data_IF_535865176214
#
_entry.id   IF_535865176214
#
_cell.length_a   1.000
_cell.length_b   1.000
_cell.length_c   1.000
_cell.angle_alpha   90.00
_cell.angle_beta   90.00
_cell.angle_gamma   90.00
#
_symmetry.space_group_name_H-M   'P 1'
#
loop_
_entity.id
_entity.type
_entity.pdbx_description
1 polymer ?
#
# COMPACT_ATOMS: atom_id res chain seq x y z
N UNK A 1 -18.18 -20.62 63.68
CA UNK A 1 -19.99 -20.93 63.28
C UNK A 1 -19.91 -21.07 61.94
N UNK A 2 -20.25 -22.46 61.62
CA UNK A 2 -20.03 -23.20 60.40
C UNK A 2 -19.40 -22.68 58.55
N UNK A 3 -18.34 -23.92 58.45
CA UNK A 3 -17.61 -24.35 57.23
C UNK A 3 -18.23 -24.24 56.10
N UNK A 4 -17.33 -23.91 54.60
CA UNK A 4 -17.74 -24.10 53.39
C UNK A 4 -18.08 -25.69 53.35
N UNK A 5 -18.85 -25.58 51.87
CA UNK A 5 -19.22 -26.98 51.36
C UNK A 5 -18.10 -27.03 50.06
N UNK A 6 -17.16 -28.25 50.51
CA UNK A 6 -16.55 -28.96 49.07
C UNK A 6 -17.60 -30.19 48.38
N UNK A 7 -17.70 -30.29 47.28
CA UNK A 7 -18.05 -31.87 46.68
C UNK A 7 -17.39 -31.90 45.94
N UNK A 8 -16.60 -33.20 45.93
CA UNK A 8 -16.10 -34.10 45.15
C UNK A 8 -16.57 -35.30 45.79
N UNK A 9 -16.74 -36.18 44.41
CA UNK A 9 -16.27 -37.94 44.38
C UNK A 9 -17.19 -38.18 43.18
N UNK A 10 -16.52 -38.71 42.39
CA UNK A 10 -15.47 -39.80 41.80
C UNK A 10 -16.29 -41.37 41.82
N UNK A 11 -15.47 -42.04 40.98
CA UNK A 11 -15.92 -43.63 40.41
C UNK A 11 -17.12 -43.57 39.20
N UNK A 12 -16.61 -44.37 38.11
CA UNK A 12 -15.20 -45.65 37.74
C UNK A 12 -16.01 -46.04 36.17
N UNK A 13 -14.79 -46.18 35.50
CA UNK A 13 -14.21 -47.96 34.90
C UNK A 13 -14.53 -48.31 34.61
N UNK A 14 -14.04 -49.55 33.19
CA UNK A 14 -13.54 -50.52 32.72
C UNK A 14 -14.96 -50.80 31.21
N UNK A 15 -13.59 -50.60 30.28
CA UNK A 15 -13.07 -51.50 29.80
C UNK A 15 -14.24 -52.99 28.75
N UNK A 16 -14.14 -53.55 28.55
CA UNK A 16 -13.71 -54.52 27.21
C UNK A 16 -12.99 -54.42 26.03
N UNK A 17 -12.51 -55.22 25.36
CA UNK A 17 -11.91 -55.29 23.88
C UNK A 17 -11.63 -57.16 23.57
N UNK A 18 -12.36 -57.03 22.63
CA UNK A 18 -11.85 -58.10 21.53
C UNK A 18 -12.40 -59.34 21.56
N UNK A 19 -12.49 -60.45 20.13
CA UNK A 19 -11.71 -60.29 19.37
C UNK A 19 -12.04 -60.75 17.82
N UNK A 20 -11.66 -61.00 16.75
CA UNK A 20 -11.66 -61.11 15.67
C UNK A 20 -12.32 -62.53 15.04
N UNK A 21 -13.11 -62.55 13.65
CA UNK A 21 -13.29 -63.44 12.89
C UNK A 21 -12.88 -63.12 11.10
N UNK A 22 -11.92 -63.71 10.49
CA UNK A 22 -12.05 -63.30 9.00
C UNK A 22 -13.09 -64.97 8.46
N UNK A 23 -13.90 -64.19 7.30
CA UNK A 23 -13.97 -65.10 6.17
C UNK A 23 -13.89 -64.71 5.15
N UNK A 24 -13.06 -65.37 3.95
CA UNK A 24 -12.67 -64.69 2.47
C UNK A 24 -14.06 -64.68 2.02
N UNK A 25 -14.02 -64.10 1.04
CA UNK A 25 -14.75 -64.33 -0.53
C UNK A 25 -14.07 -63.47 -1.39
N UNK A 26 -13.39 -64.43 -2.50
CA UNK A 26 -12.66 -63.63 -3.89
C UNK A 26 -14.18 -63.49 -4.79
N UNK A 27 -14.01 -62.02 -5.44
CA UNK A 27 -15.12 -61.71 -6.01
C UNK A 27 -13.99 -60.65 -7.09
N UNK A 28 -13.70 -61.06 -8.39
CA UNK A 28 -13.11 -60.25 -9.24
C UNK A 28 -14.44 -59.10 -10.02
N UNK A 29 -13.61 -57.42 -9.46
CA UNK A 29 -14.82 -56.98 -10.22
C UNK A 29 -13.55 -56.39 -10.89
N UNK A 30 -14.84 -56.57 -12.36
CA UNK A 30 -13.88 -56.14 -13.40
C UNK A 30 -14.49 -54.52 -13.37
N UNK A 31 -13.41 -53.56 -13.48
CA UNK A 31 -13.81 -52.17 -13.63
C UNK A 31 -14.55 -51.76 -15.01
N UNK A 32 -15.44 -51.33 -15.60
CA UNK A 32 -16.23 -50.45 -16.52
C UNK A 32 -15.66 -49.30 -15.99
N UNK A 33 -15.25 -48.37 -17.30
CA UNK A 33 -15.27 -47.05 -17.66
C UNK A 33 -16.64 -46.36 -17.07
N UNK A 34 -16.47 -45.33 -16.22
CA UNK A 34 -17.67 -44.03 -15.91
C UNK A 34 -17.41 -43.23 -17.01
N UNK A 35 -18.36 -42.62 -17.48
CA UNK A 35 -18.27 -41.87 -18.45
C UNK A 35 -18.04 -40.52 -17.59
N UNK A 36 -17.02 -39.50 -18.37
CA UNK A 36 -16.33 -38.27 -18.01
C UNK A 36 -17.74 -37.34 -17.96
N UNK A 37 -18.40 -37.25 -16.96
CA UNK A 37 -18.81 -35.62 -16.91
C UNK A 37 -18.04 -34.89 -16.74
N UNK A 38 -18.81 -33.77 -18.11
CA UNK A 38 -17.61 -32.89 -18.15
C UNK A 38 -18.27 -31.69 -17.38
N UNK A 39 -17.88 -31.47 -16.53
CA UNK A 39 -18.06 -30.06 -15.98
C UNK A 39 -17.94 -29.03 -16.83
N UNK A 40 -19.38 -28.54 -16.45
CA UNK A 40 -19.33 -26.88 -17.45
C UNK A 40 -18.16 -25.92 -17.13
N UNK A 41 -16.93 -25.77 -18.21
CA UNK A 41 -16.28 -24.50 -17.87
C UNK A 41 -16.88 -23.59 -17.38
N UNK A 42 -16.48 -23.07 -15.85
CA UNK A 42 -16.96 -21.46 -15.30
C UNK A 42 -16.06 -20.59 -16.12
N UNK A 43 -16.15 -19.84 -17.17
CA UNK A 43 -15.48 -19.05 -17.56
C UNK A 43 -14.98 -18.40 -16.42
N UNK A 44 -13.50 -18.28 -16.37
CA UNK A 44 -13.23 -17.28 -15.13
C UNK A 44 -13.15 -16.26 -15.61
N UNK A 45 -14.45 -15.21 -15.35
CA UNK A 45 -14.20 -13.99 -15.54
C UNK A 45 -12.95 -13.15 -15.31
N UNK A 46 -11.71 -12.75 -15.69
CA UNK A 46 -10.96 -12.00 -15.67
C UNK A 46 -11.29 -11.04 -14.22
N UNK A 47 -11.18 -10.92 -14.17
CA UNK A 47 -11.45 -10.15 -12.81
C UNK A 47 -10.65 -8.36 -13.07
N UNK A 48 -11.40 -7.52 -12.98
CA UNK A 48 -11.25 -6.32 -14.25
C UNK A 48 -10.40 -5.79 -12.78
N UNK A 49 -9.03 -5.31 -14.02
CA UNK A 49 -8.53 -4.92 -13.10
C UNK A 49 -8.52 -3.09 -13.09
N UNK A 50 -7.91 -2.70 -12.07
CA UNK A 50 -8.44 -1.46 -11.26
C UNK A 50 -8.32 -0.37 -12.47
N UNK A 51 -9.35 0.43 -12.69
CA UNK A 51 -10.09 1.50 -13.46
C UNK A 51 -9.83 2.88 -13.12
N UNK A 52 -9.48 3.86 -13.46
CA UNK A 52 -9.86 4.78 -13.18
C UNK A 52 -10.36 6.05 -14.37
N UNK A 53 -11.41 6.95 -14.10
CA UNK A 53 -11.70 7.59 -14.99
C UNK A 53 -11.45 9.22 -14.61
N UNK A 54 -10.82 9.87 -15.10
CA UNK A 54 -10.33 11.53 -15.18
C UNK A 54 -11.52 12.31 -15.62
N UNK A 55 -11.88 13.15 -15.23
CA UNK A 55 -13.15 14.40 -15.75
C UNK A 55 -12.72 15.55 -15.85
N UNK A 56 -12.48 16.44 -16.47
CA UNK A 56 -12.15 17.33 -16.05
C UNK A 56 -13.68 18.67 -15.76
N UNK A 57 -13.54 19.59 -14.77
CA UNK A 57 -14.03 20.50 -14.24
C UNK A 57 -13.79 21.61 -15.10
N UNK A 58 -14.65 22.54 -15.89
CA UNK A 58 -14.85 23.73 -16.46
C UNK A 58 -15.24 24.63 -15.36
N UNK A 59 -14.13 25.44 -15.16
CA UNK A 59 -14.37 26.22 -13.98
C UNK A 59 -16.39 26.95 -14.08
N UNK A 60 -16.89 27.23 -13.36
CA UNK A 60 -17.91 27.82 -13.06
C UNK A 60 -17.89 29.50 -12.89
N UNK A 61 -18.21 30.44 -13.56
CA UNK A 61 -18.05 31.66 -13.15
C UNK A 61 -19.29 31.96 -12.64
N UNK A 62 -19.08 31.94 -11.36
CA UNK A 62 -19.84 32.32 -10.01
C UNK A 62 -19.91 31.11 -8.84
N UNK A 63 -19.87 31.24 -8.09
CA UNK A 63 -19.88 31.01 -6.58
C UNK A 63 -20.89 29.65 -6.21
N UNK A 64 -21.08 28.93 -7.12
CA UNK A 64 -22.32 28.17 -6.92
C UNK A 64 -21.51 26.63 -7.00
N UNK A 65 -22.72 25.70 -6.07
CA UNK A 65 -22.86 24.20 -6.35
C UNK A 65 -22.47 24.07 -7.50
N UNK A 66 -21.81 23.81 -8.73
CA UNK A 66 -21.84 23.11 -9.59
C UNK A 66 -22.57 21.33 -9.53
N UNK A 67 -23.65 20.51 -10.22
CA UNK A 67 -23.68 19.56 -10.17
C UNK A 67 -22.64 19.18 -11.24
N UNK A 68 -21.81 18.55 -11.34
CA UNK A 68 -20.49 17.76 -12.64
C UNK A 68 -21.05 16.64 -12.54
N UNK A 69 -21.59 16.97 -13.71
CA UNK A 69 -22.09 15.77 -14.60
C UNK A 69 -20.42 15.36 -15.29
N UNK A 70 -20.16 13.95 -15.02
CA UNK A 70 -18.90 13.57 -15.54
C UNK A 70 -18.52 13.61 -17.37
N UNK A 71 -17.46 13.65 -17.55
CA UNK A 71 -17.38 13.63 -19.36
C UNK A 71 -15.94 13.45 -19.82
N UNK A 72 -15.41 12.22 -21.08
CA UNK A 72 -14.21 11.40 -20.60
C UNK A 72 -13.33 12.32 -21.23
N UNK A 73 -11.92 12.84 -20.75
CA UNK A 73 -10.63 12.83 -21.16
C UNK A 73 -9.80 12.25 -22.70
N UNK A 74 -10.15 12.77 -23.56
CA UNK A 74 -9.76 12.18 -24.75
C UNK A 74 -7.84 11.98 -24.33
N UNK A 75 -7.28 12.13 -23.51
CA UNK A 75 -5.75 11.95 -23.14
C UNK A 75 -4.96 10.89 -23.10
N UNK A 76 -5.72 9.62 -22.68
CA UNK A 76 -5.35 8.06 -22.25
C UNK A 76 -4.49 7.67 -24.10
N UNK A 77 -3.41 7.04 -23.59
CA UNK A 77 -2.98 6.48 -24.26
C UNK A 77 -3.30 4.98 -24.69
N UNK A 78 -3.51 5.06 -26.19
CA UNK A 78 -4.40 3.68 -26.62
C UNK A 78 -3.03 2.75 -26.49
N UNK A 79 -3.94 1.98 -26.21
CA UNK A 79 -3.38 0.50 -25.74
C UNK A 79 -3.37 -0.18 -27.31
N UNK A 80 -2.12 -0.39 -27.75
CA UNK A 80 -2.16 -1.35 -28.98
C UNK A 80 -2.88 -2.77 -28.63
N UNK A 81 -3.42 -3.12 -29.61
CA UNK A 81 -4.00 -4.46 -29.17
C UNK A 81 -5.24 -4.74 -30.26
N UNK A 82 -5.35 -5.79 -31.28
CA UNK A 82 -5.92 -5.95 -32.30
C UNK A 82 -7.07 -5.73 -33.08
N UNK A 83 -6.81 -4.77 -34.45
CA UNK A 83 -8.14 -4.28 -35.14
C UNK A 83 -9.55 -4.01 -34.53
N UNK A 84 -9.62 -2.69 -35.28
CA UNK A 84 -10.69 -1.99 -35.43
C UNK A 84 -11.93 -2.64 -36.68
N UNK A 85 -12.72 -2.80 -36.22
CA UNK A 85 -14.61 -3.03 -36.78
C UNK A 85 -14.44 -1.66 -37.65
N UNK A 86 -14.37 -1.11 -38.67
CA UNK A 86 -14.75 -0.11 -39.21
C UNK A 86 -15.96 0.84 -39.38
N UNK A 87 -16.28 1.76 -39.02
CA UNK A 87 -17.63 2.45 -38.95
C UNK A 87 -17.64 2.95 -37.91
N UNK A 88 -17.00 4.44 -37.76
CA UNK A 88 -17.45 5.83 -36.73
C UNK A 88 -16.23 6.82 -36.91
N UNK A 89 -16.95 7.57 -37.65
CA UNK A 89 -15.78 9.22 -37.60
C UNK A 89 -15.98 9.97 -36.48
N UNK A 90 -14.68 10.67 -36.31
CA UNK A 90 -14.41 11.71 -35.19
C UNK A 90 -15.44 12.41 -34.95
N UNK A 91 -16.33 12.55 -34.26
CA UNK A 91 -17.44 13.67 -33.90
C UNK A 91 -16.17 15.28 -33.46
N UNK A 92 -16.36 16.12 -34.25
CA UNK A 92 -15.93 17.28 -33.84
C UNK A 92 -17.12 17.93 -32.93
N UNK A 93 -16.77 18.23 -31.71
CA UNK A 93 -17.19 19.21 -30.85
C UNK A 93 -17.64 20.51 -31.54
N UNK A 94 -19.10 20.53 -32.01
CA UNK A 94 -19.24 21.93 -31.95
C UNK A 94 -20.07 22.56 -30.51
N UNK A 95 -19.63 23.95 -30.32
CA UNK A 95 -20.17 24.79 -28.98
C UNK A 95 -21.88 24.78 -29.75
N UNK A 96 -22.50 24.72 -28.52
CA UNK A 96 -23.75 24.94 -28.83
C UNK A 96 -24.25 25.31 -27.54
N UNK A 97 -25.13 26.41 -27.71
CA UNK A 97 -25.29 27.54 -26.70
C UNK A 97 -26.54 26.51 -25.84
N UNK A 98 -27.01 27.71 -24.49
CA UNK A 98 -28.32 27.41 -23.79
C UNK A 98 -29.76 27.66 -24.10
N UNK A 99 -30.27 26.39 -24.42
CA UNK A 99 -31.29 26.63 -24.58
C UNK A 99 -32.38 25.49 -23.61
N UNK A 100 -33.39 26.24 -22.71
CA UNK A 100 -33.80 25.38 -21.77
C UNK A 100 -34.41 24.24 -22.14
N UNK A 101 -34.36 23.47 -20.97
CA UNK A 101 -34.96 22.07 -20.07
C UNK A 101 -35.28 20.94 -20.83
N UNK A 102 -33.63 20.25 -21.10
CA UNK A 102 -33.58 18.87 -21.23
C UNK A 102 -32.16 18.52 -21.37
N UNK A 103 -31.27 17.86 -20.47
CA UNK A 103 -30.07 17.03 -20.53
C UNK A 103 -30.37 15.91 -20.09
N UNK A 104 -30.35 14.90 -20.93
CA UNK A 104 -30.37 13.21 -20.69
C UNK A 104 -29.10 12.98 -21.36
N UNK A 105 -27.75 12.99 -20.83
CA UNK A 105 -26.77 11.92 -20.61
C UNK A 105 -26.17 11.84 -19.49
N UNK A 106 -26.07 10.96 -18.98
CA UNK A 106 -25.63 10.18 -17.17
C UNK A 106 -24.22 8.84 -17.98
N UNK A 107 -23.68 8.73 -17.18
CA UNK A 107 -22.46 8.00 -17.03
C UNK A 107 -23.07 6.89 -16.23
N UNK A 108 -23.04 5.82 -16.95
CA UNK A 108 -22.74 4.64 -16.13
C UNK A 108 -21.54 4.50 -15.49
N UNK A 109 -20.95 4.81 -14.62
CA UNK A 109 -20.13 3.86 -14.49
C UNK A 109 -20.09 2.54 -13.05
N UNK A 110 -19.74 1.43 -13.55
CA UNK A 110 -20.35 0.01 -12.62
C UNK A 110 -20.26 0.52 -11.29
N UNK A 111 -19.48 1.84 -11.11
CA UNK A 111 -19.13 2.25 -9.43
C UNK A 111 -17.56 2.62 -9.58
N UNK A 112 -17.47 3.54 -8.55
CA UNK A 112 -16.37 3.81 -7.92
C UNK A 112 -16.29 4.01 -6.56
N UNK A 113 -15.03 3.80 -5.89
CA UNK A 113 -14.43 3.23 -4.50
C UNK A 113 -13.25 4.81 -4.07
N UNK A 114 -12.84 5.23 -4.55
CA UNK A 114 -11.89 6.49 -4.74
C UNK A 114 -12.34 7.54 -5.20
N UNK A 115 -11.79 8.42 -4.52
CA UNK A 115 -11.68 9.92 -5.26
C UNK A 115 -10.73 10.81 -4.79
N UNK A 116 -10.66 11.15 -5.80
CA UNK A 116 -9.32 12.81 -5.88
C UNK A 116 -9.37 13.87 -6.76
N UNK A 117 -9.06 14.89 -6.29
CA UNK A 117 -8.74 16.03 -7.37
C UNK A 117 -7.65 16.55 -7.49
N UNK A 118 -7.34 17.13 -8.87
CA UNK A 118 -5.91 17.45 -9.26
C UNK A 118 -6.12 18.84 -10.06
N UNK A 119 -5.29 20.01 -10.16
CA UNK A 119 -5.15 21.27 -10.22
C UNK A 119 -4.10 21.52 -10.58
N UNK A 120 -3.45 22.50 -11.47
CA UNK A 120 -2.36 23.63 -11.64
C UNK A 120 -2.98 24.92 -11.06
N UNK A 121 -2.04 25.71 -10.61
CA UNK A 121 -1.76 26.51 -9.90
C UNK A 121 -3.36 26.95 -8.78
N UNK A 122 -2.85 27.39 -7.88
CA UNK A 122 -3.65 28.49 -6.70
C UNK A 122 -3.81 27.30 -5.94
N UNK A 123 -4.39 27.12 -4.47
CA UNK A 123 -4.58 26.38 -3.56
C UNK A 123 -6.17 26.22 -3.47
N UNK A 124 -7.01 25.45 -4.03
CA UNK A 124 -8.28 25.62 -3.83
C UNK A 124 -8.91 24.98 -2.52
N UNK A 125 -10.11 25.41 -1.50
CA UNK A 125 -10.54 24.25 -0.86
C UNK A 125 -11.23 23.27 -1.79
N UNK A 126 -11.36 21.89 -1.48
CA UNK A 126 -12.08 20.84 -2.50
C UNK A 126 -12.93 20.23 -1.16
N UNK A 127 -14.31 20.26 -1.70
CA UNK A 127 -14.76 19.17 -0.37
C UNK A 127 -15.85 18.17 -1.51
N UNK A 128 -16.09 16.98 -0.88
CA UNK A 128 -17.00 16.19 -1.74
C UNK A 128 -18.43 15.69 -1.03
N UNK A 129 -19.07 14.86 -1.87
CA UNK A 129 -20.10 14.36 -1.16
C UNK A 129 -20.63 12.52 -1.90
N UNK A 130 -20.46 11.96 -1.85
CA UNK A 130 -21.35 10.52 -2.46
C UNK A 130 -21.93 10.15 -1.72
N UNK A 131 -23.19 9.17 -2.95
CA UNK A 131 -24.07 8.31 -3.10
C UNK A 131 -23.76 6.85 -3.68
N UNK A 132 -24.17 5.95 -2.76
CA UNK A 132 -24.43 4.68 -3.72
C UNK A 132 -25.85 4.67 -4.41
N UNK A 133 -26.02 3.51 -5.42
CA UNK A 133 -26.98 3.09 -6.22
C UNK A 133 -28.57 3.42 -5.21
N UNK A 134 -29.18 4.30 -5.00
CA UNK A 134 -30.39 4.52 -4.97
C UNK A 134 -30.26 5.07 -3.12
N UNK A 135 -29.19 5.16 -2.79
CA UNK A 135 -28.76 5.82 -1.35
C UNK A 135 -28.82 6.66 -1.37
N UNK A 136 -28.69 7.60 -0.06
CA UNK A 136 -28.65 8.64 0.60
C UNK A 136 -27.52 9.59 -0.17
N UNK A 137 -27.54 10.97 0.14
CA UNK A 137 -25.85 11.19 -0.39
C UNK A 137 -24.79 11.57 1.23
N UNK A 138 -24.25 11.32 1.57
CA UNK A 138 -22.88 11.57 2.65
C UNK A 138 -22.93 12.40 2.90
N UNK A 139 -22.53 13.34 4.21
CA UNK A 139 -22.50 14.93 4.10
C UNK A 139 -20.94 15.23 3.32
N UNK A 140 -21.47 16.63 3.57
CA UNK A 140 -19.87 17.10 2.67
C UNK A 140 -18.55 16.94 3.68
N UNK A 141 -17.62 16.50 2.81
CA UNK A 141 -16.43 15.84 3.70
C UNK A 141 -15.18 17.06 2.97
N UNK A 142 -14.57 17.40 3.14
CA UNK A 142 -13.14 18.20 2.71
C UNK A 142 -11.94 17.26 2.42
N UNK A 143 -11.39 17.44 1.19
CA UNK A 143 -10.44 16.84 0.82
C UNK A 143 -9.48 17.16 1.27
N UNK A 144 -7.98 17.06 1.94
CA UNK A 144 -7.01 17.73 2.01
C UNK A 144 -6.03 17.44 1.20
N UNK A 145 -5.15 18.27 1.35
CA UNK A 145 -4.38 18.55 -0.18
C UNK A 145 -3.18 17.70 0.20
N UNK A 146 -2.81 16.74 -1.11
CA UNK A 146 -1.68 15.98 -1.03
C UNK A 146 -0.40 17.06 -1.02
N UNK A 147 0.29 16.84 0.03
CA UNK A 147 1.67 17.73 0.04
C UNK A 147 3.27 16.96 -0.36
N UNK A 148 2.95 15.73 -0.35
CA UNK A 148 3.77 14.43 -0.87
C UNK A 148 4.18 14.69 -2.35
N UNK A 149 5.15 14.80 -2.47
CA UNK A 149 5.98 14.70 -4.14
C UNK A 149 7.29 14.09 -4.26
N UNK A 150 7.43 14.18 -5.55
CA UNK A 150 8.56 13.61 -5.71
C UNK A 150 9.47 14.38 -5.36
N UNK A 151 11.31 14.11 -5.12
CA UNK A 151 12.43 15.55 -4.98
C UNK A 151 12.25 16.26 -6.41
N UNK A 152 12.25 17.55 -6.96
CA UNK A 152 12.63 18.47 -7.78
C UNK A 152 13.86 18.31 -8.58
N UNK A 153 13.61 18.29 -9.79
CA UNK A 153 14.21 17.67 -10.74
C UNK A 153 14.93 15.84 -11.23
N UNK A 154 13.78 15.53 -10.20
CA UNK A 154 13.62 13.84 -10.30
C UNK A 154 13.26 13.17 -11.37
N UNK A 155 12.47 14.25 -12.46
CA UNK A 155 11.98 13.53 -13.80
C UNK A 155 10.89 12.76 -13.66
N UNK A 156 10.13 12.58 -12.93
CA UNK A 156 8.79 12.47 -12.55
C UNK A 156 8.17 13.63 -11.59
N UNK A 157 6.70 13.14 -12.19
CA UNK A 157 5.67 14.05 -12.06
C UNK A 157 5.35 14.92 -12.95
N UNK A 158 3.92 15.13 -13.21
CA UNK A 158 3.27 16.32 -13.73
C UNK A 158 2.95 17.64 -13.81
N UNK A 159 3.69 17.82 -12.68
CA UNK A 159 3.11 19.35 -12.07
C UNK A 159 2.03 19.89 -11.99
N UNK A 160 1.11 18.52 -12.02
CA UNK A 160 -0.13 18.76 -10.75
C UNK A 160 -0.16 18.91 -9.76
N UNK A 161 -1.06 20.07 -8.75
CA UNK A 161 -1.09 19.71 -7.25
C UNK A 161 -2.63 18.58 -7.15
N UNK A 162 -2.59 18.17 -5.69
CA UNK A 162 -3.65 17.44 -5.79
C UNK A 162 -3.97 17.21 -4.41
N UNK A 163 -5.18 16.45 -4.17
CA UNK A 163 -5.53 15.87 -2.90
C UNK A 163 -5.35 14.94 -2.20
N UNK A 164 -4.90 14.29 -1.36
CA UNK A 164 -4.83 13.20 -1.11
C UNK A 164 -6.26 12.34 -1.45
N UNK A 165 -5.84 10.93 -2.00
CA UNK A 165 -7.08 9.60 -2.60
C UNK A 165 -7.98 9.23 -1.84
N UNK A 166 -8.85 9.51 -1.54
CA UNK A 166 -10.16 9.15 -0.30
C UNK A 166 -11.07 8.31 -0.93
N UNK A 167 -10.94 6.56 -0.27
CA UNK A 167 -11.92 5.98 0.39
C UNK A 167 -13.23 6.53 0.43
N UNK A 168 -14.03 6.06 -0.35
CA UNK A 168 -15.65 6.59 -0.01
C UNK A 168 -16.43 5.84 -0.23
N UNK A 169 -15.93 4.15 -0.46
CA UNK A 169 -16.85 3.02 -0.56
C UNK A 169 -17.40 2.77 -1.80
N UNK A 170 -18.46 1.92 -1.72
CA UNK A 170 -19.43 1.56 -3.34
C UNK A 170 -20.20 2.86 -3.32
N UNK A 171 -19.43 3.75 -4.69
CA UNK A 171 -20.12 4.97 -4.52
C UNK A 171 -20.63 5.23 -6.06
N UNK A 172 -21.95 5.75 -6.79
CA UNK A 172 -21.99 5.68 -7.97
C UNK A 172 -22.22 7.11 -8.19
N UNK A 173 -22.64 8.37 -7.59
CA UNK A 173 -22.77 9.07 -7.61
C UNK A 173 -21.70 9.94 -6.74
N UNK A 174 -21.28 11.67 -7.52
CA UNK A 174 -20.45 12.25 -7.07
C UNK A 174 -21.14 13.99 -6.97
N UNK A 175 -21.07 14.79 -5.99
CA UNK A 175 -20.94 16.23 -5.71
C UNK A 175 -20.06 16.80 -5.33
N UNK A 176 -19.19 17.62 -6.05
CA UNK A 176 -18.10 18.37 -5.59
C UNK A 176 -18.41 20.27 -5.53
N UNK A 177 -17.91 20.48 -4.43
CA UNK A 177 -17.97 21.80 -4.29
C UNK A 177 -16.27 22.54 -4.05
N UNK A 178 -15.79 23.61 -4.51
CA UNK A 178 -14.68 23.86 -4.61
C UNK A 178 -14.51 25.25 -4.76
N UNK A 179 -13.90 26.08 -3.61
CA UNK A 179 -13.37 27.36 -3.27
C UNK A 179 -12.27 27.76 -3.58
N UNK A 180 -11.65 29.09 -4.07
CA UNK A 180 -10.81 29.60 -3.85
C UNK A 180 -10.16 29.29 -5.72
N UNK A 181 -9.07 29.65 -6.20
CA UNK A 181 -8.67 30.21 -7.70
C UNK A 181 -7.90 28.57 -8.17
N UNK A 182 -7.48 28.30 -8.85
CA UNK A 182 -7.37 26.67 -9.59
C UNK A 182 -7.46 26.89 -11.08
N UNK A 183 -6.94 26.15 -11.84
CA UNK A 183 -6.32 25.78 -13.35
C UNK A 183 -6.88 24.61 -14.07
N UNK A 184 -7.32 23.88 -14.49
CA UNK A 184 -7.44 22.88 -15.37
C UNK A 184 -7.56 21.58 -14.11
N UNK A 185 -8.69 22.11 -13.62
CA UNK A 185 -8.97 21.10 -12.52
C UNK A 185 -9.65 19.81 -12.88
N UNK A 186 -9.07 18.48 -12.69
CA UNK A 186 -9.89 17.34 -12.85
C UNK A 186 -9.97 16.36 -11.59
N UNK A 187 -11.20 15.85 -11.67
CA UNK A 187 -11.84 14.80 -11.03
C UNK A 187 -11.39 13.58 -11.23
N UNK A 188 -10.66 12.65 -10.28
CA UNK A 188 -9.86 10.72 -10.31
C UNK A 188 -11.43 10.22 -9.90
N UNK A 189 -11.60 9.62 -10.12
CA UNK A 189 -12.27 8.45 -9.52
C UNK A 189 -12.12 7.13 -10.06
N UNK A 190 -11.70 6.00 -8.99
CA UNK A 190 -10.94 4.74 -8.77
C UNK A 190 -11.77 4.07 -8.51
N UNK A 191 -12.39 2.93 -9.28
CA UNK A 191 -13.22 1.40 -9.21
C UNK A 191 -11.25 0.42 -8.87
N UNK A 192 -10.43 0.32 -7.61
CA UNK A 192 -9.76 -0.60 -7.89
C UNK A 192 -9.86 -1.64 -7.86
N UNK A 193 -10.89 -2.12 -7.97
CA UNK A 193 -11.31 -3.70 -8.61
C UNK A 193 -11.48 -4.43 -7.40
N UNK A 194 -11.31 -6.03 -7.82
CA UNK A 194 -10.79 -6.88 -6.56
C UNK A 194 -10.09 -7.45 -7.32
N UNK A 195 -8.92 -7.62 -6.89
CA UNK A 195 -8.22 -8.28 -7.18
C UNK A 195 -8.06 -9.98 -6.23
N UNK A 196 -8.17 -10.93 -6.91
CA UNK A 196 -8.06 -12.61 -6.38
C UNK A 196 -6.96 -12.43 -5.61
N UNK A 197 -6.50 -13.03 -4.65
CA UNK A 197 -5.34 -13.06 -4.17
C UNK A 197 -4.64 -14.30 -4.71
N UNK A 198 -3.86 -14.35 -5.71
CA UNK A 198 -3.33 -15.50 -6.32
C UNK A 198 -3.67 -15.09 -7.73
N UNK A 199 -3.42 -14.49 -8.67
CA UNK A 199 -3.95 -14.55 -10.12
C UNK A 199 -2.12 -14.30 -11.07
N UNK A 200 -1.64 -15.77 -11.08
CA UNK A 200 -0.66 -15.56 -11.84
C UNK A 200 -0.59 -15.18 -13.47
N UNK A 201 -0.42 -14.35 -13.52
CA UNK A 201 0.32 -14.01 -14.69
C UNK A 201 2.00 -14.47 -15.13
N UNK A 202 1.87 -15.83 -15.29
CA UNK A 202 2.77 -16.64 -15.84
C UNK A 202 4.12 -15.53 -16.40
N UNK A 203 5.04 -15.35 -15.88
CA UNK A 203 6.64 -14.78 -16.94
C UNK A 203 6.85 -15.59 -17.80
N UNK A 204 6.82 -15.55 -19.06
CA UNK A 204 7.86 -16.34 -19.83
C UNK A 204 9.26 -16.40 -19.17
N UNK A 205 9.36 -18.43 -19.14
CA UNK A 205 10.52 -18.67 -18.25
C UNK A 205 11.94 -18.32 -19.41
N UNK A 206 12.78 -17.36 -19.02
CA UNK A 206 14.45 -17.09 -19.44
C UNK A 206 14.56 -19.22 -19.03
N UNK A 207 15.06 -19.93 -19.66
CA UNK A 207 15.70 -21.42 -19.81
C UNK A 207 16.87 -21.09 -19.38
N UNK A 208 17.28 -21.56 -17.87
CA UNK A 208 18.79 -21.61 -17.70
C UNK A 208 18.81 -23.13 -16.54
N UNK A 209 19.39 -24.21 -17.21
CA UNK A 209 19.69 -24.96 -17.07
C UNK A 209 20.58 -25.20 -15.10
N UNK A 210 20.13 -26.15 -14.63
CA UNK A 210 21.45 -25.98 -13.69
C UNK A 210 21.97 -27.75 -13.73
N UNK A 211 23.32 -27.12 -13.56
CA UNK A 211 24.30 -28.24 -13.60
C UNK A 211 24.52 -28.82 -12.50
N UNK A 212 23.83 -30.23 -11.84
CA UNK A 212 24.50 -30.68 -10.88
C UNK A 212 25.89 -31.19 -10.94
N UNK A 213 26.38 -31.01 -9.31
CA UNK A 213 27.85 -31.39 -8.82
C UNK A 213 27.01 -32.48 -7.58
N UNK A 214 27.68 -33.56 -8.23
CA UNK A 214 27.28 -35.03 -7.40
C UNK A 214 28.05 -34.85 -5.67
N UNK A 215 27.25 -35.39 -4.83
CA UNK A 215 28.31 -35.78 -3.52
C UNK A 215 29.02 -37.05 -3.71
N UNK A 216 30.17 -37.02 -3.15
CA UNK A 216 31.26 -38.30 -2.53
C UNK A 216 31.45 -38.35 -1.83
N UNK A 217 31.20 -39.64 -0.47
CA UNK A 217 31.42 -40.69 0.44
C UNK A 217 32.65 -40.88 0.48
N UNK A 218 33.31 -41.47 2.26
CA UNK A 218 34.33 -41.98 2.49
C UNK A 218 35.39 -41.74 2.60
N UNK A 219 36.38 -42.23 3.52
CA UNK A 219 36.21 -42.57 4.67
C UNK A 219 37.85 -42.03 5.83
N UNK A 220 36.83 -42.52 7.04
CA UNK A 220 38.20 -42.61 8.27
C UNK A 220 39.88 -42.53 8.06
N UNK A 221 40.17 -42.15 9.09
CA UNK A 221 41.29 -42.50 9.99
C UNK A 221 42.14 -41.48 11.01
N UNK A 222 42.13 -42.61 12.06
CA UNK A 222 42.06 -42.31 13.62
C UNK A 222 44.20 -41.58 13.50
N UNK A 223 44.10 -40.98 14.73
CA UNK A 223 45.21 -40.84 15.96
C UNK A 223 45.19 -39.10 16.51
N UNK A 224 45.25 -39.57 17.67
CA UNK A 224 45.79 -38.80 18.68
C UNK A 224 47.13 -37.85 18.83
N UNK A 225 47.24 -36.37 19.02
CA UNK A 225 48.11 -35.45 20.15
C UNK A 225 47.39 -34.58 20.66
N UNK A 226 47.38 -34.82 22.13
CA UNK A 226 47.18 -33.57 22.97
C UNK A 226 48.24 -32.39 22.83
N UNK A 227 48.17 -31.17 22.18
CA UNK A 227 48.99 -30.23 22.29
C UNK A 227 48.19 -29.23 23.02
N UNK A 228 48.46 -29.08 24.26
CA UNK A 228 48.56 -27.65 25.40
C UNK A 228 48.75 -26.53 24.59
N UNK A 229 47.38 -25.52 24.09
CA UNK A 229 47.85 -24.22 24.05
C UNK A 229 46.94 -22.97 24.78
N UNK A 230 47.41 -22.64 25.40
CA UNK A 230 46.83 -21.78 26.06
C UNK A 230 46.57 -20.52 25.26
N UNK A 231 45.73 -20.35 24.39
CA UNK A 231 44.98 -19.56 23.72
C UNK A 231 44.52 -18.35 24.66
N UNK A 232 44.94 -16.96 24.81
CA UNK A 232 43.95 -15.97 24.97
C UNK A 232 43.09 -15.71 24.18
N UNK A 233 41.98 -16.33 24.03
CA UNK A 233 40.59 -15.89 23.68
C UNK A 233 40.41 -14.67 23.14
N UNK A 234 40.99 -13.89 22.63
CA UNK A 234 40.74 -13.28 21.64
C UNK A 234 39.50 -12.86 21.56
N UNK A 235 37.84 -12.18 22.07
CA UNK A 235 37.00 -12.39 21.84
C UNK A 235 36.26 -11.90 20.38
N UNK A 236 36.19 -12.53 19.98
CA UNK A 236 36.02 -11.96 18.35
C UNK A 236 34.43 -11.49 18.56
N UNK A 237 34.43 -10.13 18.39
CA UNK A 237 33.37 -8.93 18.96
C UNK A 237 32.11 -9.75 18.18
N UNK A 238 30.99 -10.07 19.49
CA UNK A 238 30.26 -10.75 18.77
C UNK A 238 29.21 -9.52 17.85
N UNK A 239 29.22 -10.41 16.73
CA UNK A 239 28.49 -10.12 14.99
C UNK A 239 26.98 -9.68 16.22
N UNK A 240 27.13 -8.24 15.76
CA UNK A 240 25.98 -7.38 16.12
C UNK A 240 24.56 -8.32 15.70
N UNK A 241 23.70 -8.39 15.85
CA UNK A 241 22.35 -8.76 15.67
C UNK A 241 21.53 -7.82 15.04
N UNK A 242 21.06 -7.40 13.88
CA UNK A 242 20.11 -6.33 13.51
C UNK A 242 19.19 -6.44 13.89
N UNK A 243 18.47 -5.66 14.14
CA UNK A 243 16.39 -5.75 14.48
C UNK A 243 15.95 -6.62 13.08
N UNK A 244 15.31 -7.75 13.74
CA UNK A 244 14.75 -8.58 12.14
C UNK A 244 14.14 -7.69 11.46
N UNK A 245 14.17 -8.56 10.28
CA UNK A 245 13.29 -7.46 8.87
C UNK A 245 11.34 -8.33 9.58
N UNK A 246 10.59 -7.42 9.48
CA UNK A 246 9.22 -7.88 9.76
C UNK A 246 8.67 -8.54 8.61
N UNK A 247 7.47 -9.41 8.85
CA UNK A 247 6.78 -9.79 7.55
C UNK A 247 6.57 -8.61 6.86
N UNK A 248 6.32 -8.75 5.55
CA UNK A 248 5.78 -7.18 4.63
C UNK A 248 5.17 -8.26 3.56
N UNK A 249 3.85 -7.53 3.40
CA UNK A 249 2.96 -8.40 1.89
C UNK A 249 3.77 -7.45 0.66
N UNK A 250 4.45 -8.24 -0.67
CA UNK A 250 5.11 -8.00 -1.44
C UNK A 250 3.89 -7.16 -2.20
N UNK A 251 4.29 -6.62 -3.53
CA UNK A 251 3.63 -5.87 -4.29
C UNK A 251 2.91 -6.97 -5.06
N UNK A 252 2.90 -8.09 -5.62
CA UNK A 252 2.33 -9.10 -5.95
C UNK A 252 0.55 -9.26 -5.12
N UNK A 253 0.98 -9.54 -3.75
CA UNK A 253 -0.12 -9.67 -2.75
C UNK A 253 -1.47 -9.08 -2.28
N UNK A 254 -1.22 -7.25 -3.11
CA UNK A 254 -1.84 -6.68 -3.14
C UNK A 254 -2.36 -6.29 -4.71
N UNK A 255 -1.75 -7.01 -5.71
CA UNK A 255 -2.00 -7.22 -7.43
C UNK A 255 -2.04 -5.51 -7.75
N UNK A 256 -0.34 -5.17 -7.52
CA UNK A 256 0.18 -4.20 -8.50
C UNK A 256 0.20 -4.52 -9.97
N UNK A 257 -0.23 -3.19 -10.33
CA UNK A 257 -0.10 -3.69 -11.94
C UNK A 257 1.32 -2.57 -12.26
N UNK A 258 2.47 -3.44 -12.40
CA UNK A 258 3.88 -2.89 -12.68
C UNK A 258 3.96 -2.36 -13.91
N UNK A 259 3.07 -2.54 -14.79
CA UNK A 259 3.26 -1.32 -16.30
C UNK A 259 2.76 -0.44 -15.89
N UNK A 260 2.33 0.18 -14.91
CA UNK A 260 1.86 1.42 -14.64
C UNK A 260 2.79 2.32 -13.58
N UNK A 261 4.30 1.95 -13.36
CA UNK A 261 5.44 2.06 -13.35
C UNK A 261 6.42 3.44 -14.24
N UNK A 262 6.96 4.35 -13.95
CA UNK A 262 7.85 4.57 -15.17
C UNK A 262 9.19 4.49 -14.70
N UNK A 263 10.14 3.54 -15.48
CA UNK A 263 11.65 3.61 -15.00
C UNK A 263 12.18 3.20 -14.61
N UNK A 264 13.33 2.96 -13.82
CA UNK A 264 14.05 2.35 -12.85
C UNK A 264 13.87 2.51 -11.36
N UNK A 265 14.15 1.47 -10.68
CA UNK A 265 14.23 2.57 -9.71
C UNK A 265 15.45 2.82 -9.06
N UNK A 266 15.16 4.07 -7.75
CA UNK A 266 16.57 5.03 -7.79
C UNK A 266 16.61 4.52 -5.98
N UNK A 267 18.30 4.27 -5.67
CA UNK A 267 18.51 4.35 -4.32
C UNK A 267 19.54 5.41 -3.74
N UNK A 268 18.59 5.28 -2.47
CA UNK A 268 19.69 6.57 -1.70
C UNK A 268 21.19 5.75 -1.11
N UNK A 269 21.94 6.37 -1.33
CA UNK A 269 23.09 6.11 -0.65
C UNK A 269 23.09 5.75 0.99
N UNK A 270 22.34 6.51 1.42
CA UNK A 270 22.12 6.80 2.98
C UNK A 270 21.17 6.56 3.65
N UNK A 271 20.34 6.19 4.49
CA UNK A 271 19.53 6.70 5.28
C UNK A 271 19.16 7.03 6.73
N UNK A 272 18.70 8.24 6.71
CA UNK A 272 18.93 8.72 8.18
C UNK A 272 17.94 9.05 9.16
N UNK A 273 17.05 8.48 7.89
CA UNK A 273 14.96 8.96 8.88
C UNK A 273 14.27 8.23 7.98
N UNK A 274 13.45 7.79 9.25
CA UNK A 274 12.09 6.98 8.75
C UNK A 274 10.70 8.12 8.92
N UNK A 275 10.19 8.53 8.22
CA UNK A 275 9.22 9.13 7.91
C UNK A 275 7.83 8.95 8.03
N UNK A 276 6.95 8.74 9.28
CA UNK A 276 5.76 8.67 9.16
C UNK A 276 4.68 9.70 8.72
N UNK A 277 3.68 8.77 8.41
CA UNK A 277 3.01 9.62 6.89
C UNK A 277 1.13 8.56 7.93
N UNK A 278 0.16 9.44 7.33
CA UNK A 278 -1.57 9.10 7.02
C UNK A 278 -1.77 9.15 5.59
N UNK A 279 -2.77 8.61 5.70
CA UNK A 279 -2.93 8.36 3.77
C UNK A 279 -4.89 9.18 3.95
N UNK A 280 -4.81 9.89 4.91
CA UNK A 280 -6.38 10.38 5.32
C UNK A 280 -7.24 10.09 4.89
N UNK A 281 -7.21 8.11 5.09
CA UNK A 281 -8.23 7.62 4.65
C UNK A 281 -9.53 7.54 5.71
N UNK A 282 -10.75 6.73 5.25
CA UNK A 282 -11.72 6.57 6.41
C UNK A 282 -11.11 5.40 6.92
N UNK A 283 -11.21 5.55 8.54
CA UNK A 283 -10.99 4.56 9.40
C UNK A 283 -11.88 3.22 9.45
N UNK A 284 -12.42 2.93 8.56
CA UNK A 284 -13.70 2.35 8.60
C UNK A 284 -13.68 1.02 7.95
N UNK A 285 -12.42 0.65 6.99
CA UNK A 285 -12.03 0.35 5.59
C UNK A 285 -11.98 -1.77 6.32
N UNK A 286 -12.31 -2.62 5.53
CA UNK A 286 -12.18 -3.53 5.91
C UNK A 286 -11.51 -4.44 5.57
N UNK A 287 -10.90 -5.55 6.43
CA UNK A 287 -9.37 -6.04 5.90
C UNK A 287 -9.35 -6.26 4.34
N UNK A 288 -10.60 -6.54 3.77
CA UNK A 288 -10.79 -6.74 2.19
C UNK A 288 -10.33 -5.70 1.41
N UNK A 289 -10.55 -4.56 1.92
CA UNK A 289 -10.58 -3.03 1.22
C UNK A 289 -8.77 -2.60 0.80
N UNK A 290 -8.17 -3.45 1.78
CA UNK A 290 -6.68 -2.55 1.68
C UNK A 290 -6.03 -2.49 0.69
N UNK A 291 -5.90 -3.41 0.02
CA UNK A 291 -5.09 -4.21 -0.99
C UNK A 291 -5.94 -3.18 -2.66
N UNK A 292 -7.36 -3.22 -2.56
CA UNK A 292 -8.11 -2.30 -3.27
C UNK A 292 -7.37 -0.91 -2.99
N UNK A 293 -7.51 -0.90 -2.03
CA UNK A 293 -7.09 1.18 -1.79
C UNK A 293 -5.59 0.98 -1.67
N UNK A 294 -4.77 0.32 -1.51
CA UNK A 294 -3.00 0.34 -2.09
C UNK A 294 -3.43 0.75 -3.84
N UNK A 295 -3.59 -0.39 -4.61
CA UNK A 295 -3.81 -0.07 -6.06
C UNK A 295 -4.13 1.04 -6.25
N UNK A 296 -5.52 1.34 -5.58
CA UNK A 296 -6.14 2.94 -5.86
C UNK A 296 -4.61 4.42 -5.68
N UNK A 297 -4.24 4.14 -4.55
CA UNK A 297 -2.88 5.19 -4.22
C UNK A 297 -2.00 4.80 -5.12
N UNK A 298 -1.44 3.71 -5.86
CA UNK A 298 -0.07 3.43 -6.68
C UNK A 298 -1.07 4.03 -8.35
N UNK A 299 -2.11 3.52 -8.59
CA UNK A 299 -2.74 4.20 -10.13
C UNK A 299 -2.68 5.41 -9.87
N UNK A 300 -3.29 6.27 -8.81
CA UNK A 300 -3.32 7.70 -8.35
C UNK A 300 -2.04 8.55 -8.49
N UNK A 301 -0.90 8.11 -8.11
CA UNK A 301 0.19 8.46 -8.23
C UNK A 301 1.30 8.00 -9.85
N UNK A 302 1.01 7.38 -9.92
CA UNK A 302 1.12 7.00 -11.54
C UNK A 302 0.60 7.44 -12.06
N UNK A 303 -1.15 7.26 -12.56
CA UNK A 303 -1.60 7.52 -13.67
C UNK A 303 -2.18 8.88 -13.59
N UNK A 304 -2.01 9.57 -12.81
CA UNK A 304 -3.17 11.15 -12.24
C UNK A 304 -1.91 12.05 -12.15
N UNK A 305 -1.02 11.72 -11.07
CA UNK A 305 0.60 12.38 -11.19
C UNK A 305 1.56 12.44 -11.59
N UNK A 306 1.85 11.31 -12.26
CA UNK A 306 2.87 11.11 -13.21
C UNK A 306 3.71 10.87 -12.57
N UNK A 307 4.41 9.79 -11.42
CA UNK A 307 5.24 9.90 -10.54
C UNK A 307 5.44 8.05 -11.08
N UNK A 308 6.90 8.03 -10.71
CA UNK A 308 7.36 7.12 -11.46
C UNK A 308 6.75 5.29 -10.49
N UNK A 309 6.21 5.27 -9.44
CA UNK A 309 5.19 4.67 -8.53
C UNK A 309 4.59 5.07 -7.45
N UNK A 310 4.06 4.49 -6.54
CA UNK A 310 3.60 4.60 -5.43
C UNK A 310 4.51 5.77 -4.43
N UNK A 311 4.41 6.49 -3.82
CA UNK A 311 5.15 7.48 -3.35
C UNK A 311 6.11 6.74 -1.89
N UNK A 312 5.18 6.22 -1.23
CA UNK A 312 5.75 5.37 -0.10
C UNK A 312 6.21 4.25 0.14
N UNK A 313 7.40 3.97 0.80
CA UNK A 313 8.22 2.79 1.02
C UNK A 313 7.22 1.66 1.65
N UNK A 314 6.52 1.98 2.21
CA UNK A 314 5.53 1.07 2.91
C UNK A 314 4.16 1.54 3.78
N UNK A 315 3.20 0.85 2.95
CA UNK A 315 2.20 1.12 4.01
C UNK A 315 1.52 0.06 4.81
N UNK A 316 1.25 0.49 6.32
CA UNK A 316 0.64 -0.30 7.24
C UNK A 316 -0.92 -0.40 7.34
N UNK A 317 -1.46 -1.21 7.54
CA UNK A 317 -3.18 -0.91 7.81
C UNK A 317 -3.29 -1.03 9.14
N UNK A 318 -5.04 -1.08 9.29
CA UNK A 318 -5.51 -0.68 11.03
C UNK A 318 -5.20 -1.96 11.62
N UNK A 319 -5.19 -2.89 11.16
CA UNK A 319 -4.82 -4.24 11.34
C UNK A 319 -3.60 -5.19 11.70
N UNK A 320 -2.50 -4.15 11.53
CA UNK A 320 -1.10 -4.66 11.90
C UNK A 320 -0.03 -5.36 10.50
N UNK A 321 -0.96 -5.17 9.01
CA UNK A 321 -0.13 -5.74 8.38
C UNK A 321 0.79 -4.77 7.45
N UNK A 322 2.15 -5.17 7.06
CA UNK A 322 2.59 -4.27 6.32
C UNK A 322 2.85 -4.83 4.75
N UNK A 323 2.99 -3.83 3.74
CA UNK A 323 2.93 -3.81 2.38
C UNK A 323 4.03 -3.13 2.22
N UNK A 324 4.63 -3.71 0.89
CA UNK A 324 5.67 -3.25 0.09
C UNK A 324 4.78 -2.38 -1.03
N UNK A 325 5.25 -0.62 -0.76
CA UNK A 325 4.82 0.42 -1.60
C UNK A 325 5.64 0.20 -2.60
N UNK A 326 6.48 0.91 -3.04
CA UNK A 326 7.66 1.77 -3.93
C UNK A 326 8.43 0.46 -4.16
N UNK A 327 8.96 -0.10 -5.51
CA UNK A 327 9.47 -1.18 -6.05
C UNK A 327 11.13 -1.04 -5.91
N UNK A 328 12.21 -1.86 -6.33
CA UNK A 328 13.05 -1.73 -6.25
C UNK A 328 13.95 -2.67 -5.32
N UNK A 329 12.78 -3.24 -4.33
CA UNK A 329 13.11 -3.74 -3.53
C UNK A 329 13.38 -3.84 -2.70
N UNK A 330 12.18 -3.81 -1.19
CA UNK A 330 11.58 -3.80 -0.07
C UNK A 330 12.75 -3.97 1.08
N UNK A 331 13.70 -4.41 0.64
CA UNK A 331 15.17 -4.47 1.92
C UNK A 331 15.82 -3.94 1.57
N UNK A 332 15.52 -3.08 0.65
CA UNK A 332 16.97 -1.62 -0.22
C UNK A 332 16.81 -0.10 0.72
N UNK A 333 17.63 0.52 0.13
CA UNK A 333 17.07 1.88 0.49
C UNK A 333 16.42 2.48 -0.90
N UNK A 334 15.31 2.00 -0.86
CA UNK A 334 14.39 2.75 -2.66
C UNK A 334 14.52 4.17 -2.13
N UNK A 335 14.64 5.29 -2.93
CA UNK A 335 14.21 6.20 -2.84
C UNK A 335 12.84 6.73 -2.91
N UNK A 336 11.99 7.25 -1.70
CA UNK A 336 10.88 7.46 -2.18
C UNK A 336 10.04 8.93 -2.78
N UNK A 337 8.94 8.99 -2.24
CA UNK A 337 8.40 10.44 -3.25
C UNK A 337 7.45 10.97 -2.31
N UNK A 338 7.54 10.77 -0.83
CA UNK A 338 6.32 10.95 0.31
C UNK A 338 6.73 12.20 0.83
N UNK A 339 8.29 12.79 0.91
CA UNK A 339 8.77 14.02 1.57
C UNK A 339 9.55 14.70 0.96
N UNK A 340 8.96 15.56 0.55
CA UNK A 340 9.30 16.57 -0.80
C UNK A 340 10.37 17.25 0.45
N UNK A 341 12.03 17.38 -0.25
CA UNK A 341 13.57 17.63 0.41
C UNK A 341 13.86 16.75 1.02
N UNK A 342 13.47 15.30 1.49
CA UNK A 342 13.74 14.44 2.54
C UNK A 342 13.99 13.08 1.76
N UNK A 343 13.35 12.69 0.99
CA UNK A 343 13.28 11.37 0.15
C UNK A 343 14.49 10.71 -0.33
N UNK A 344 15.61 11.96 -0.27
CA UNK A 344 17.26 11.53 -0.96
C UNK A 344 18.11 10.47 0.35
N UNK A 345 17.08 10.92 1.46
CA UNK A 345 18.07 10.66 2.97
C UNK A 345 16.99 9.44 4.01
N UNK A 346 15.96 9.00 3.14
CA UNK A 346 14.68 8.61 4.24
C UNK A 346 14.18 7.40 3.33
N UNK A 347 13.26 6.61 4.45
CA UNK A 347 12.05 5.82 4.05
C UNK A 347 11.08 5.81 4.90
N UNK A 348 9.91 6.16 3.83
CA UNK A 348 8.40 6.82 3.81
C UNK A 348 7.94 5.43 4.37
N UNK A 349 7.03 5.59 5.76
CA UNK A 349 5.42 4.37 5.98
C UNK A 349 4.67 5.53 6.74
N UNK A 350 3.58 4.91 5.71
CA UNK A 350 2.37 5.71 5.56
C UNK A 350 1.30 4.38 6.19
N UNK A 351 0.74 4.97 7.34
CA UNK A 351 -0.39 4.57 8.18
C UNK A 351 -1.70 4.88 7.53
N UNK A 352 -2.43 3.54 7.04
CA UNK A 352 -3.84 3.57 6.29
C UNK A 352 -4.91 3.71 7.09
N UNK A 353 -5.23 5.16 6.99
CA UNK A 353 -6.42 5.59 7.85
C UNK A 353 -6.26 7.69 7.79
N UNK A 354 -7.05 7.72 8.64
CA UNK A 354 -6.80 9.26 9.31
C UNK A 354 -6.68 9.71 10.75
N UNK A 355 -5.46 9.97 11.29
CA UNK A 355 -5.28 10.05 12.23
C UNK A 355 -5.43 11.31 13.09
N UNK A 356 -5.87 12.34 12.06
CA UNK A 356 -6.25 13.65 13.00
C UNK A 356 -7.88 12.99 13.69
N UNK A 357 -8.36 12.28 13.42
CA UNK A 357 -9.80 11.71 14.31
C UNK A 357 -9.60 10.78 15.50
N UNK A 358 -8.83 9.48 14.97
CA UNK A 358 -8.69 7.85 15.27
C UNK A 358 -7.60 7.97 16.15
N UNK A 359 -7.32 7.62 17.06
CA UNK A 359 -6.13 6.83 17.71
C UNK A 359 -5.47 5.83 16.91
N UNK A 360 -4.10 5.59 16.84
CA UNK A 360 -3.66 4.52 15.89
C UNK A 360 -3.38 3.20 16.48
N UNK A 361 -4.41 2.07 15.58
CA UNK A 361 -4.56 0.96 16.55
C UNK A 361 -3.47 0.18 17.25
N UNK A 362 -3.32 -0.57 18.12
CA UNK A 362 -2.31 -0.75 18.67
C UNK A 362 -1.31 -2.41 17.74
N UNK A 363 -2.18 -2.69 17.18
CA UNK A 363 -1.62 -3.64 15.67
C UNK A 363 -0.73 -3.00 14.78
N UNK A 364 -1.13 -1.81 14.22
CA UNK A 364 -0.80 -0.60 13.40
C UNK A 364 0.33 -0.04 13.86
N UNK A 365 0.26 0.29 14.86
CA UNK A 365 1.42 0.88 15.91
C UNK A 365 2.85 -0.03 16.06
N UNK A 366 2.64 -1.53 16.41
CA UNK A 366 3.58 -2.18 16.85
C UNK A 366 4.21 -2.35 14.76
N UNK A 367 3.59 -2.77 14.55
CA UNK A 367 3.70 -2.99 12.93
C UNK A 367 4.97 -1.93 12.55
N UNK A 368 4.55 -0.88 12.92
CA UNK A 368 5.79 0.74 12.21
C UNK A 368 6.72 0.82 13.63
N UNK A 369 6.29 0.14 14.59
CA UNK A 369 7.77 0.29 15.14
C UNK A 369 8.79 -0.59 14.85
N UNK A 370 7.65 -2.15 14.20
CA UNK A 370 8.66 -3.29 13.85
C UNK A 370 9.87 -2.74 12.61
N UNK A 371 9.02 -2.10 11.99
CA UNK A 371 9.83 -1.34 10.31
C UNK A 371 10.53 -0.61 10.97
N UNK A 372 10.57 0.22 11.82
CA UNK A 372 11.10 2.21 12.14
C UNK A 372 12.66 1.21 12.80
N UNK A 373 12.16 0.24 13.65
CA UNK A 373 13.73 -0.40 14.34
C UNK A 373 14.02 -1.08 13.21
N UNK A 374 13.77 -2.30 12.11
CA UNK A 374 14.66 -2.30 11.22
C UNK A 374 15.17 -1.53 10.19
N UNK A 375 14.96 -0.29 9.70
CA UNK A 375 15.19 0.08 9.30
C UNK A 375 16.48 1.30 9.76
N UNK A 376 15.85 1.71 10.56
CA UNK A 376 17.06 2.29 11.52
C UNK A 376 18.22 2.20 11.67
N UNK A 377 17.72 0.59 12.42
CA UNK A 377 19.03 -0.32 12.78
C UNK A 377 19.71 -0.84 12.22
N UNK A 378 19.54 -0.78 10.51
CA UNK A 378 20.01 -1.23 9.28
C UNK A 378 21.18 -0.33 8.89
N UNK A 379 20.31 0.26 8.91
CA UNK A 379 20.79 1.81 8.91
C UNK A 379 22.96 2.53 10.04
N UNK A 380 22.42 1.74 11.02
CA UNK A 380 23.03 2.39 12.12
C UNK A 380 23.14 3.76 12.81
N UNK A 381 21.60 3.65 13.12
CA UNK A 381 20.56 4.65 13.36
C UNK A 381 20.03 4.08 15.33
N UNK A 382 20.41 5.00 16.14
CA UNK A 382 19.15 5.01 17.04
C UNK A 382 17.92 5.13 17.02
N UNK A 383 16.61 4.48 16.71
CA UNK A 383 15.38 4.29 16.36
C UNK A 383 14.49 5.63 17.28
N UNK A 384 15.06 5.79 18.45
CA UNK A 384 14.39 6.62 19.28
C UNK A 384 15.53 8.12 19.62
N UNK A 385 17.00 8.12 18.80
CA UNK A 385 17.41 9.36 18.60
C UNK A 385 17.23 10.46 17.52
N UNK A 386 18.34 11.19 17.38
CA UNK A 386 17.93 12.97 16.69
C UNK A 386 19.05 12.68 16.04
N UNK A 387 18.68 13.15 14.69
CA UNK A 387 21.04 13.62 14.31
C UNK A 387 20.57 14.78 13.34
N UNK A 388 21.04 14.93 12.50
CA UNK A 388 21.63 16.14 11.29
C UNK A 388 21.00 15.51 10.07
N UNK A 389 20.07 16.15 9.69
CA UNK A 389 19.66 15.89 8.29
C UNK A 389 19.58 16.27 7.21
N UNK A 390 19.80 16.05 5.96
CA UNK A 390 20.13 16.98 4.83
C UNK A 390 19.15 17.39 4.46
N UNK A 391 18.53 18.55 4.25
CA UNK A 391 17.55 18.87 3.02
C UNK A 391 17.70 19.35 1.90
N UNK A 392 17.24 19.13 0.35
CA UNK A 392 16.97 18.61 -0.27
C UNK A 392 15.85 20.13 -1.08
N UNK A 393 15.80 21.01 0.27
CA UNK A 393 14.38 22.17 -0.37
C UNK A 393 13.24 21.73 0.08
N UNK A 394 12.99 22.29 1.21
CA UNK A 394 10.49 21.36 1.62
C UNK A 394 10.70 22.94 1.62
N UNK A 395 9.18 23.13 2.02
CA UNK A 395 8.79 24.56 2.18
C UNK A 395 8.69 24.82 3.94
N UNK A 396 9.52 24.16 4.80
CA UNK A 396 9.99 24.53 6.04
C UNK A 396 11.72 24.25 6.23
N UNK A 397 12.25 23.89 5.32
CA UNK A 397 14.11 24.16 5.22
C UNK A 397 14.51 24.10 3.74
N UNK A 398 15.59 25.34 3.49
CA UNK A 398 15.82 25.27 2.22
C UNK A 398 16.87 24.27 1.68
N UNK A 399 16.97 23.93 0.48
CA UNK A 399 18.31 23.16 0.01
C UNK A 399 19.56 23.74 0.60
N UNK A 400 20.09 22.06 1.43
CA UNK A 400 21.93 22.52 1.85
C UNK A 400 21.50 23.06 3.03
N UNK A 401 20.50 23.35 4.01
CA UNK A 401 20.29 22.98 5.75
C UNK A 401 20.66 21.59 6.06
N UNK A 402 21.02 21.66 7.14
CA UNK A 402 21.14 20.46 8.18
C UNK A 402 20.34 20.55 9.66
N UNK A 403 19.29 20.66 9.53
CA UNK A 403 18.11 20.54 10.66
C UNK A 403 18.75 19.59 11.51
N UNK A 404 18.80 19.35 12.51
CA UNK A 404 18.76 18.11 13.97
C UNK A 404 16.78 17.80 14.30
N UNK A 405 16.62 16.54 13.72
CA UNK A 405 15.40 15.96 13.78
C UNK A 405 15.59 14.72 14.19
N UNK A 406 14.23 14.18 15.00
CA UNK A 406 14.72 12.81 14.87
C UNK A 406 14.14 11.60 13.72
N UNK A 407 15.49 10.82 14.43
CA UNK A 407 15.48 9.64 13.44
C UNK A 407 14.11 8.88 13.06
N UNK A 408 13.52 9.03 13.86
CA UNK A 408 11.97 8.79 13.55
C UNK A 408 10.65 9.60 13.58
N UNK A 409 10.95 10.31 11.96
CA UNK A 409 9.97 11.51 12.50
C UNK A 409 8.58 11.57 11.63
N UNK A 410 7.57 12.68 11.62
CA UNK A 410 6.27 12.68 11.12
C UNK A 410 6.24 13.66 9.94
N UNK A 411 5.29 13.39 8.85
CA UNK A 411 5.95 14.38 7.79
C UNK A 411 5.93 15.97 7.90
N UNK A 412 5.03 16.57 9.29
CA UNK A 412 5.04 17.98 10.19
C UNK A 412 6.20 17.81 10.79
N UNK A 413 7.21 17.27 10.39
CA UNK A 413 8.24 17.95 11.35
C UNK A 413 9.34 18.41 10.46
N UNK A 414 9.19 18.03 8.78
CA UNK A 414 10.06 18.74 7.55
C UNK A 414 9.05 19.33 6.56
N UNK A 415 8.02 19.50 6.63
CA UNK A 415 6.72 20.08 5.81
C UNK A 415 5.42 20.59 6.25
N UNK A 416 5.50 21.82 5.49
CA UNK A 416 3.73 22.54 6.04
C UNK A 416 2.34 21.48 5.80
N UNK A 417 2.28 20.58 6.59
CA UNK A 417 1.37 19.55 6.25
C UNK A 417 0.63 19.58 7.89
N UNK A 418 -0.67 18.83 7.98
CA UNK A 418 -0.95 18.14 9.33
C UNK A 418 -0.97 16.57 9.02
N UNK A 419 0.04 16.21 8.45
CA UNK A 419 0.32 14.83 8.36
C UNK A 419 1.62 14.25 9.16
N UNK A 420 1.23 13.60 10.14
CA UNK A 420 0.47 12.20 10.16
C UNK A 420 -0.65 12.24 10.58
N UNK A 421 -1.66 13.25 11.23
CA UNK A 421 -2.65 13.30 11.84
C UNK A 421 -1.98 13.51 13.38
N UNK A 422 -2.89 14.41 14.29
CA UNK A 422 -2.45 14.85 15.30
C UNK A 422 -2.62 13.62 16.35
N UNK A 423 -3.45 12.82 16.32
CA UNK A 423 -3.34 11.31 17.09
C UNK A 423 -1.70 10.45 16.99
N UNK A 424 -1.52 10.63 15.44
CA UNK A 424 -0.49 9.53 15.63
C UNK A 424 0.96 10.67 15.88
N UNK A 425 0.62 11.95 15.21
CA UNK A 425 1.80 12.64 16.15
C UNK A 425 2.31 12.14 17.62
N UNK A 426 1.30 12.81 17.84
CA UNK A 426 1.55 12.67 19.44
C UNK A 426 2.46 11.53 19.69
N UNK A 427 1.38 10.15 19.27
CA UNK A 427 2.03 8.69 19.63
C UNK A 427 3.55 8.35 18.94
N UNK A 428 4.37 9.37 18.46
CA UNK A 428 5.51 9.50 17.44
C UNK A 428 6.35 8.91 18.66
N UNK A 429 6.67 9.57 19.93
CA UNK A 429 7.32 9.28 21.07
C UNK A 429 7.66 7.78 21.19
N UNK A 430 5.96 7.16 21.68
CA UNK A 430 6.00 5.78 21.93
C UNK A 430 5.92 4.86 20.83
N UNK A 431 6.05 5.05 19.58
CA UNK A 431 6.49 4.16 18.84
C UNK A 431 8.53 4.51 18.36
N UNK A 432 8.67 5.84 18.97
CA UNK A 432 10.32 5.72 19.23
C UNK A 432 11.30 4.69 20.21
N UNK A 433 10.17 5.01 21.39
CA UNK A 433 10.86 4.09 22.36
C UNK A 433 10.42 2.76 22.28
N UNK A 434 9.49 2.32 21.46
CA UNK A 434 9.09 0.69 21.14
C UNK A 434 10.06 0.33 19.88
N UNK A 435 10.49 1.15 19.25
CA UNK A 435 11.35 0.72 17.84
C UNK A 435 12.71 0.45 18.92
N UNK A 436 12.78 1.39 19.60
CA UNK A 436 14.27 1.57 20.14
C UNK A 436 14.40 -0.07 20.78
N UNK A 437 13.53 0.08 21.95
CA UNK A 437 13.23 -1.65 22.73
C UNK A 437 13.35 -2.50 21.62
N UNK A 438 12.88 -2.60 20.76
CA UNK A 438 13.17 -3.65 19.86
C UNK A 438 14.47 -3.93 19.41
N UNK A 439 15.17 -2.87 18.71
CA UNK A 439 16.46 -2.73 18.29
C UNK A 439 17.47 -3.18 19.55
N UNK A 440 17.73 -2.85 20.61
CA UNK A 440 18.07 -3.00 21.54
C UNK A 440 18.15 -4.56 22.19
N UNK A 441 17.11 -5.32 21.50
CA UNK A 441 17.30 -6.55 21.88
C UNK A 441 18.03 -7.40 21.25
N UNK A 442 18.39 -6.99 19.83
CA UNK A 442 19.62 -7.89 18.96
C UNK A 442 20.66 -7.06 18.84
N UNK A 443 20.68 -5.79 18.87
CA UNK A 443 22.35 -4.75 19.00
C UNK A 443 22.90 -5.25 20.30
#
# INVERSE_FOLDING_TARGET
MTSPLRLSVDRARRLVARPAAAVGLAGALVLAPLPALAAPAAGLQAAAGPTAYAVHVAAARGGGLEPLSLRPDPGGPAARGPQRPRGADPVRAASAAVARGQVRRGWRTDGFRQVGVTWRGGEPGVSIRTRAAGGAWTPWTTLEHLHDGPSSGAGEGNGRHATELRWVGDARDLQLRVRGAHRGLRVVVIDPGTAAPGSTARPAAARTTPTAATAATAATGTAATSATSSATASARPARRTRAPRPEVRLRRAWGADESWRDGAPRYNTRLDQVHVHHTVNSNDYRRADVAPMIRGIYRYHTQSLGWSDIGYNFLVDRFGRAWEGRAGGWGRKVRGAHTLGFNENSTGVAVIGNFEQVRVPRAARWTLAQLVAWKLDAAGHRPGGTGRVWSHGSDRYPRGSRPRLPRTAGHRDTNQTACPGRLLYADLGGIRRAAQRRADRWS
#
